data_IF_243112021900
#
_entry.id   IF_243112021900
#
_cell.length_a   1.000
_cell.length_b   1.000
_cell.length_c   1.000
_cell.angle_alpha   90.00
_cell.angle_beta   90.00
_cell.angle_gamma   90.00
#
_symmetry.space_group_name_H-M   'P 1'
#
loop_
_entity.id
_entity.type
_entity.pdbx_description
1 polymer ?
#
# COMPACT_ATOMS: atom_id res chain seq x y z
N UNK A 1 -25.36 -8.87 -17.54
CA UNK A 1 -25.27 -7.53 -16.89
C UNK A 1 -23.66 -8.29 -16.67
N UNK A 2 -22.56 -7.56 -17.23
CA UNK A 2 -21.13 -7.94 -17.47
C UNK A 2 -20.56 -7.73 -16.14
N UNK A 3 -19.80 -8.42 -15.73
CA UNK A 3 -19.24 -8.64 -14.54
C UNK A 3 -17.84 -7.95 -14.41
N UNK A 4 -18.46 -6.55 -13.48
CA UNK A 4 -17.94 -5.57 -13.62
C UNK A 4 -16.45 -5.78 -12.56
N UNK A 5 -14.97 -5.46 -13.50
CA UNK A 5 -14.08 -6.03 -12.80
C UNK A 5 -13.64 -4.63 -11.59
N UNK A 6 -14.06 -4.84 -10.34
CA UNK A 6 -13.13 -3.51 -9.31
C UNK A 6 -11.64 -3.78 -9.01
N UNK A 7 -11.24 -4.98 -9.57
CA UNK A 7 -9.67 -5.02 -9.48
C UNK A 7 -9.13 -3.69 -10.23
N UNK A 8 -9.94 -3.51 -11.10
CA UNK A 8 -8.62 -2.00 -11.60
C UNK A 8 -9.13 -0.38 -10.69
N UNK A 9 -10.21 -0.84 -10.00
CA UNK A 9 -10.86 0.77 -8.92
C UNK A 9 -10.34 1.04 -8.12
N UNK A 10 -9.69 0.40 -7.05
CA UNK A 10 -9.52 0.26 -5.68
C UNK A 10 -7.93 -0.11 -6.04
N UNK A 11 -6.84 0.50 -6.34
CA UNK A 11 -5.39 0.20 -5.95
C UNK A 11 -5.79 1.04 -4.72
N UNK A 12 -5.99 0.51 -3.51
CA UNK A 12 -5.80 1.76 -2.11
C UNK A 12 -3.86 1.55 -1.53
N UNK A 13 -3.66 2.41 -1.61
CA UNK A 13 -2.64 2.81 -1.17
C UNK A 13 -2.98 2.94 0.68
N UNK A 14 -2.67 1.61 1.48
CA UNK A 14 -2.96 1.40 2.61
C UNK A 14 -1.84 2.39 3.39
N UNK A 15 -1.64 3.17 4.30
CA UNK A 15 -0.85 3.26 5.57
C UNK A 15 -1.42 3.58 6.22
N UNK A 16 -2.08 2.54 7.23
CA UNK A 16 -2.78 2.03 8.67
C UNK A 16 -2.34 1.20 9.55
N UNK A 17 -1.90 1.61 11.02
CA UNK A 17 -1.58 2.48 11.76
C UNK A 17 -0.48 1.92 12.91
N UNK A 18 -0.32 2.71 13.50
CA UNK A 18 0.73 2.88 14.36
C UNK A 18 -0.45 2.42 15.78
N UNK A 19 -0.20 1.13 16.63
CA UNK A 19 -0.76 0.31 17.42
C UNK A 19 -0.58 1.58 18.28
N UNK A 20 -1.58 2.67 19.21
CA UNK A 20 -1.95 3.09 19.91
C UNK A 20 -3.38 2.97 20.76
N UNK A 21 -4.02 1.96 21.34
CA UNK A 21 -4.73 2.06 21.85
C UNK A 21 -3.90 1.56 23.72
N UNK A 22 -3.92 1.96 24.19
CA UNK A 22 -3.80 1.77 25.62
C UNK A 22 -4.87 0.72 26.20
N UNK A 23 -5.05 -0.23 26.74
CA UNK A 23 -6.10 -0.82 27.80
C UNK A 23 -5.29 -1.67 29.06
N UNK A 24 -6.17 -1.06 30.38
CA UNK A 24 -5.54 -0.92 31.37
C UNK A 24 -5.69 -2.36 31.73
N UNK A 25 -4.21 -3.00 32.76
CA UNK A 25 -4.58 -4.73 33.31
C UNK A 25 -4.51 -6.19 32.48
N UNK A 26 -3.35 -6.62 32.49
CA UNK A 26 -3.48 -7.91 31.55
C UNK A 26 -1.82 -8.27 31.95
N UNK A 27 -1.59 -9.23 32.72
CA UNK A 27 0.00 -9.62 32.81
C UNK A 27 -0.15 -11.32 32.53
N UNK A 28 0.91 -11.54 31.60
CA UNK A 28 1.64 -12.99 31.65
C UNK A 28 2.44 -13.23 30.43
N UNK A 29 3.54 -13.89 30.01
CA UNK A 29 4.33 -14.52 29.60
C UNK A 29 4.64 -15.55 30.39
N UNK A 30 4.73 -17.08 29.48
CA UNK A 30 6.05 -17.40 28.30
C UNK A 30 4.94 -18.65 27.99
N UNK A 31 5.97 -19.01 26.88
CA UNK A 31 5.64 -20.01 25.85
C UNK A 31 6.64 -20.27 25.14
N UNK A 32 7.54 -21.60 25.08
CA UNK A 32 8.28 -22.75 24.75
C UNK A 32 8.99 -22.01 23.36
N UNK A 33 10.18 -22.36 23.13
CA UNK A 33 11.43 -22.13 22.10
C UNK A 33 9.99 -22.96 20.49
N UNK A 34 9.99 -21.88 19.80
CA UNK A 34 9.48 -22.20 18.43
C UNK A 34 10.53 -22.36 17.58
N UNK A 35 10.11 -23.91 16.43
CA UNK A 35 11.03 -24.88 15.72
C UNK A 35 10.64 -23.57 14.52
N UNK A 36 11.58 -23.86 13.40
CA UNK A 36 11.72 -23.03 12.31
C UNK A 36 10.63 -23.48 11.44
N UNK A 37 9.73 -24.63 11.72
CA UNK A 37 8.06 -25.07 10.58
C UNK A 37 6.76 -24.61 11.05
N UNK A 38 6.98 -23.83 12.19
CA UNK A 38 5.61 -23.06 11.92
C UNK A 38 5.19 -21.77 11.75
N UNK A 39 6.52 -21.27 10.99
CA UNK A 39 6.30 -20.01 10.67
C UNK A 39 6.32 -20.04 9.24
N UNK A 40 5.96 -20.70 8.36
CA UNK A 40 5.48 -20.54 6.83
C UNK A 40 4.38 -19.75 6.91
N UNK A 41 3.57 -18.68 6.55
CA UNK A 41 2.64 -18.32 6.08
C UNK A 41 1.58 -18.97 4.80
N UNK A 42 2.57 -19.67 3.65
CA UNK A 42 2.52 -19.90 2.36
C UNK A 42 0.93 -20.75 2.21
N UNK A 43 0.57 -21.56 3.17
CA UNK A 43 -0.38 -23.12 3.28
C UNK A 43 -1.37 -22.85 3.93
N UNK A 44 -2.19 -21.75 4.26
CA UNK A 44 -3.30 -22.12 5.53
C UNK A 44 -4.42 -20.76 5.11
N UNK A 45 -5.66 -21.23 4.80
CA UNK A 45 -6.98 -19.91 4.96
C UNK A 45 -6.36 -18.89 5.28
N UNK A 46 -6.69 -17.53 4.97
CA UNK A 46 -6.87 -16.47 5.63
C UNK A 46 -7.70 -16.25 7.42
N UNK A 47 -8.84 -16.85 7.21
CA UNK A 47 -9.71 -16.43 8.37
C UNK A 47 -9.17 -18.01 9.04
N UNK A 48 -8.29 -18.95 8.91
CA UNK A 48 -7.97 -20.07 9.95
C UNK A 48 -6.68 -19.11 10.21
N UNK A 49 -5.50 -18.85 9.82
CA UNK A 49 -4.48 -18.12 9.62
C UNK A 49 -4.86 -16.96 10.93
N UNK A 50 -5.87 -15.87 11.21
CA UNK A 50 -6.17 -15.11 11.80
C UNK A 50 -6.75 -15.56 13.04
N UNK A 51 -7.30 -16.96 13.00
CA UNK A 51 -7.61 -17.67 14.17
C UNK A 51 -6.74 -17.99 15.20
N UNK A 52 -5.61 -18.69 14.09
CA UNK A 52 -4.32 -19.03 15.43
C UNK A 52 -3.89 -17.75 15.27
N UNK A 53 -3.60 -16.79 14.73
CA UNK A 53 -2.73 -15.96 15.27
C UNK A 53 -3.73 -14.68 16.34
N UNK A 54 -5.28 -14.50 16.17
CA UNK A 54 -5.78 -14.42 17.52
C UNK A 54 -5.66 -15.23 18.63
N UNK A 55 -5.48 -15.91 18.49
CA UNK A 55 -5.41 -17.37 19.83
C UNK A 55 -4.21 -17.24 20.44
N UNK A 56 -2.94 -16.81 19.50
CA UNK A 56 -1.75 -16.42 20.22
C UNK A 56 -1.48 -15.28 20.09
N UNK A 57 -2.10 -14.43 20.49
CA UNK A 57 -2.47 -13.05 20.88
C UNK A 57 -1.97 -12.53 22.00
N UNK A 58 -0.34 -12.42 22.20
CA UNK A 58 0.46 -11.99 23.15
C UNK A 58 0.79 -10.55 23.12
N UNK A 59 -0.32 -9.66 23.44
CA UNK A 59 -0.23 -8.49 23.06
C UNK A 59 0.80 -7.89 23.35
N UNK A 60 2.09 -7.19 22.92
CA UNK A 60 3.21 -6.60 23.86
C UNK A 60 2.74 -5.56 24.08
N UNK A 61 2.29 -5.67 25.31
CA UNK A 61 2.24 -5.15 26.63
C UNK A 61 3.39 -3.97 26.66
N UNK A 62 3.50 -3.64 27.74
CA UNK A 62 4.65 -2.61 28.57
C UNK A 62 6.15 -4.18 28.82
N UNK A 63 6.74 -3.67 27.90
CA UNK A 63 7.81 -5.13 28.29
C UNK A 63 7.93 -5.60 29.41
N UNK A 64 7.96 -7.02 29.80
CA UNK A 64 7.97 -7.73 31.17
C UNK A 64 8.92 -8.55 30.83
N UNK A 65 9.41 -9.02 32.38
CA UNK A 65 10.38 -10.23 32.36
C UNK A 65 11.89 -10.42 31.14
N UNK A 66 11.90 -11.32 30.56
CA UNK A 66 12.65 -11.81 29.62
C UNK A 66 12.77 -10.29 28.78
N UNK A 67 12.05 -10.15 28.33
CA UNK A 67 12.36 -9.23 27.46
C UNK A 67 12.80 -7.47 27.76
N UNK A 68 12.44 -7.25 29.06
CA UNK A 68 13.29 -6.29 29.48
C UNK A 68 14.88 -6.57 29.94
N UNK A 69 15.00 -7.60 30.37
CA UNK A 69 16.41 -8.03 30.68
C UNK A 69 17.28 -8.31 29.15
N UNK A 70 16.69 -8.43 28.05
CA UNK A 70 16.66 -8.72 26.69
C UNK A 70 17.24 -7.00 26.08
N UNK A 71 16.55 -5.69 26.46
CA UNK A 71 17.13 -4.72 26.25
C UNK A 71 18.06 -4.06 27.06
N UNK A 72 18.53 -4.71 28.23
CA UNK A 72 19.11 -3.85 29.02
C UNK A 72 20.52 -3.60 28.62
N UNK A 73 20.76 -5.60 27.29
CA UNK A 73 22.00 -5.14 26.46
C UNK A 73 22.12 -4.30 25.56
N UNK A 74 20.98 -4.03 25.48
CA UNK A 74 20.91 -2.98 24.10
C UNK A 74 20.75 -1.24 24.30
N UNK A 75 22.05 -0.90 23.68
CA UNK A 75 22.00 0.37 23.47
C UNK A 75 20.52 1.49 23.52
N UNK A 76 20.24 2.53 24.30
CA UNK A 76 18.96 2.90 24.05
C UNK A 76 18.94 4.15 23.27
N UNK A 77 17.57 4.97 22.47
CA UNK A 77 16.79 4.11 22.37
C UNK A 77 16.53 3.16 21.20
N UNK A 78 15.75 2.22 21.89
CA UNK A 78 15.33 0.68 20.89
C UNK A 78 13.92 0.73 20.73
N UNK A 79 13.98 -0.05 19.27
CA UNK A 79 12.37 0.02 18.88
C UNK A 79 11.93 -1.23 18.34
N UNK A 80 10.96 -2.20 18.79
CA UNK A 80 10.55 -3.00 18.73
C UNK A 80 9.42 -3.89 17.89
N UNK A 81 9.30 -4.26 16.81
CA UNK A 81 8.79 -4.72 15.90
C UNK A 81 7.80 -6.09 16.19
N UNK A 82 6.91 -6.33 16.46
CA UNK A 82 5.65 -7.19 16.48
C UNK A 82 5.51 -7.71 15.08
N UNK A 83 6.12 -8.62 14.59
CA UNK A 83 5.58 -9.17 13.38
C UNK A 83 4.76 -9.65 13.04
N UNK A 84 3.65 -10.79 14.01
CA UNK A 84 2.90 -11.06 14.40
C UNK A 84 1.66 -10.19 14.36
N UNK A 85 2.23 -9.23 15.01
CA UNK A 85 0.89 -7.78 14.75
C UNK A 85 0.68 -7.68 13.48
N UNK A 86 2.08 -6.90 12.74
CA UNK A 86 2.32 -7.09 11.02
C UNK A 86 1.06 -8.07 10.44
N UNK A 87 1.72 -9.40 10.77
CA UNK A 87 0.79 -10.23 9.75
C UNK A 87 -0.89 -10.45 10.30
N UNK A 88 -1.44 -10.21 11.32
CA UNK A 88 -2.48 -9.91 11.47
C UNK A 88 -3.41 -8.85 11.07
N UNK A 89 -3.26 -7.70 11.31
CA UNK A 89 -2.94 -6.46 10.73
C UNK A 89 -3.37 -6.57 9.08
N UNK A 90 -2.66 -7.52 8.15
CA UNK A 90 -2.01 -7.16 7.05
C UNK A 90 -3.67 -8.41 6.68
N UNK A 91 -3.71 -9.57 7.71
CA UNK A 91 -4.76 -10.72 6.93
C UNK A 91 -6.29 -10.37 7.50
N UNK A 92 -6.90 -9.17 8.55
CA UNK A 92 -7.24 -8.82 8.80
C UNK A 92 -8.01 -7.95 7.81
N UNK A 93 -7.37 -7.41 7.39
CA UNK A 93 -7.63 -6.22 6.07
C UNK A 93 -7.84 -7.13 4.74
N UNK A 94 -7.40 -8.08 4.17
CA UNK A 94 -7.52 -8.92 3.55
C UNK A 94 -8.69 -9.65 3.25
N UNK A 95 -8.93 -9.85 4.41
CA UNK A 95 -10.34 -10.67 4.75
C UNK A 95 -11.57 -9.93 4.65
N UNK A 96 -11.26 -8.72 5.35
CA UNK A 96 -12.46 -7.77 5.48
C UNK A 96 -12.33 -6.92 3.92
N UNK A 97 -11.64 -7.13 2.84
CA UNK A 97 -11.51 -6.60 1.75
C UNK A 97 -11.26 -7.33 0.86
N UNK A 98 -11.48 -8.92 0.58
CA UNK A 98 -11.11 -9.59 -0.50
C UNK A 98 -11.10 -9.35 -2.13
N UNK A 99 -12.15 -8.04 -2.62
CA UNK A 99 -12.34 -7.23 -3.72
C UNK A 99 -11.00 -6.56 -3.93
N UNK A 100 -10.00 -6.26 -2.95
CA UNK A 100 -8.74 -5.21 -2.76
C UNK A 100 -7.68 -6.25 -2.96
N UNK A 101 -6.39 -5.42 -3.72
CA UNK A 101 -5.16 -6.19 -3.76
C UNK A 101 -4.14 -4.94 -2.60
N UNK A 102 -3.70 -5.62 -1.92
CA UNK A 102 -3.00 -4.56 -0.83
C UNK A 102 -1.47 -4.53 -1.24
N UNK A 103 -1.38 -2.88 -1.61
CA UNK A 103 0.31 -2.61 -1.46
C UNK A 103 0.81 -1.92 -0.62
N UNK A 104 1.50 -2.05 0.33
CA UNK A 104 2.04 -1.65 1.47
C UNK A 104 2.73 -0.17 1.09
N UNK A 105 2.33 0.54 2.04
CA UNK A 105 3.24 1.98 1.24
C UNK A 105 4.69 2.01 2.55
N UNK A 106 5.46 1.55 1.49
CA UNK A 106 6.95 1.42 2.51
C UNK A 106 7.63 2.21 3.63
N UNK A 107 6.74 3.86 2.50
CA UNK A 107 7.25 5.21 3.32
C UNK A 107 6.63 5.06 5.15
N UNK A 108 5.77 4.15 5.41
CA UNK A 108 5.22 3.83 6.64
C UNK A 108 6.25 3.24 7.40
N UNK A 109 6.47 2.08 7.78
CA UNK A 109 7.78 1.57 8.18
C UNK A 109 8.68 0.67 7.10
N UNK A 110 10.05 1.24 6.76
CA UNK A 110 10.75 0.58 5.66
C UNK A 110 11.51 -0.03 6.32
N UNK A 111 11.22 -1.05 6.95
CA UNK A 111 11.93 -2.50 7.85
C UNK A 111 11.81 -3.32 6.79
N UNK A 112 13.31 -3.75 6.66
CA UNK A 112 13.68 -5.34 5.76
C UNK A 112 12.58 -6.42 6.31
N UNK A 113 12.13 -6.61 7.66
CA UNK A 113 11.75 -7.90 7.78
C UNK A 113 10.42 -7.23 7.88
N UNK A 114 9.56 -6.83 8.14
CA UNK A 114 7.98 -5.76 7.84
C UNK A 114 8.03 -6.58 6.25
N UNK A 115 8.63 -5.57 5.35
CA UNK A 115 8.29 -5.66 4.11
C UNK A 115 8.55 -7.23 3.59
N UNK A 116 9.63 -8.43 4.40
CA UNK A 116 9.90 -9.19 4.26
C UNK A 116 8.25 -10.27 4.53
N UNK A 117 7.85 -9.64 5.49
CA UNK A 117 6.68 -10.22 5.82
C UNK A 117 4.88 -9.93 5.22
N UNK A 118 5.46 -8.66 4.54
CA UNK A 118 4.23 -8.30 3.64
C UNK A 118 4.35 -9.47 2.24
N UNK A 119 5.75 -9.06 1.51
CA UNK A 119 5.70 -9.81 0.53
C UNK A 119 5.41 -11.65 0.87
N UNK A 120 5.70 -12.04 1.37
CA UNK A 120 5.40 -13.78 2.25
C UNK A 120 4.21 -13.95 1.98
N UNK A 121 3.17 -13.06 2.40
CA UNK A 121 1.53 -12.49 2.80
C UNK A 121 1.24 -12.72 1.58
N UNK A 122 2.28 -12.31 0.11
CA UNK A 122 1.14 -11.94 -1.17
C UNK A 122 0.70 -10.56 -1.43
N UNK A 123 1.30 -9.67 -0.52
CA UNK A 123 0.97 -8.19 -0.74
C UNK A 123 2.30 -7.37 -1.76
N UNK A 124 1.43 -6.50 -2.43
CA UNK A 124 2.19 -5.45 -3.48
C UNK A 124 3.05 -4.30 -2.57
N UNK A 125 3.79 -3.63 -3.11
CA UNK A 125 4.26 -2.56 -2.67
C UNK A 125 3.90 -1.33 -3.13
N UNK A 126 3.41 0.03 -2.43
CA UNK A 126 3.55 1.44 -2.98
C UNK A 126 5.35 1.58 -2.98
N UNK A 127 5.80 2.04 -3.89
CA UNK A 127 7.17 2.63 -3.26
C UNK A 127 6.92 4.06 -4.43
N UNK A 128 7.48 5.18 -3.04
CA UNK A 128 7.93 6.71 -3.33
C UNK A 128 9.46 6.97 -4.31
N UNK A 129 10.29 5.86 -4.20
CA UNK A 129 11.60 6.20 -4.05
C UNK A 129 12.30 5.08 -4.94
N UNK A 130 13.74 5.51 -5.08
CA UNK A 130 14.09 4.04 -5.96
C UNK A 130 14.60 3.39 -4.54
N UNK A 131 15.33 4.10 -3.69
CA UNK A 131 15.14 3.30 -2.57
C UNK A 131 14.41 2.32 -2.11
N UNK A 132 12.76 2.73 -1.68
CA UNK A 132 12.01 1.79 -1.40
C UNK A 132 11.51 0.74 -2.36
N UNK A 133 11.82 1.53 -3.71
CA UNK A 133 11.79 -0.56 -4.32
C UNK A 133 12.73 -1.00 -4.32
N UNK A 134 14.10 -0.18 -4.21
CA UNK A 134 15.13 -1.81 -3.89
C UNK A 134 14.78 -2.39 -2.79
N UNK A 135 14.50 -1.88 -1.52
CA UNK A 135 14.06 -2.58 -0.38
C UNK A 135 12.78 -3.39 -0.83
N UNK A 136 11.56 -3.22 -1.65
CA UNK A 136 10.75 -4.46 -2.29
C UNK A 136 11.57 -5.20 -2.64
N UNK A 137 12.50 -5.20 -3.78
CA UNK A 137 12.86 -5.91 -4.60
C UNK A 137 14.04 -6.86 -3.93
N UNK A 138 14.23 -6.53 -2.93
CA UNK A 138 15.45 -7.01 -1.63
C UNK A 138 14.66 -8.45 -1.23
N UNK A 139 13.62 -8.44 -1.19
CA UNK A 139 12.70 -9.42 -0.52
C UNK A 139 12.16 -10.73 -1.96
N UNK A 140 12.36 -10.42 -3.47
CA UNK A 140 12.23 -11.24 -4.12
C UNK A 140 10.66 -11.36 -4.59
N UNK A 141 10.32 -10.08 -4.26
CA UNK A 141 9.23 -9.72 -5.17
C UNK A 141 9.41 -9.38 -6.39
N UNK A 142 7.86 -9.43 -7.24
CA UNK A 142 8.09 -9.35 -8.64
C UNK A 142 7.60 -7.63 -8.35
N UNK A 143 8.41 -7.24 -9.50
CA UNK A 143 8.20 -6.02 -9.67
C UNK A 143 7.42 -5.40 -10.25
N UNK A 144 6.44 -6.29 -10.79
CA UNK A 144 4.67 -6.09 -11.51
C UNK A 144 3.83 -5.80 -9.92
N UNK A 145 3.96 -6.18 -8.90
CA UNK A 145 3.91 -6.18 -7.55
C UNK A 145 4.02 -4.68 -6.81
N UNK A 146 5.23 -3.67 -7.56
CA UNK A 146 5.15 -2.53 -7.07
C UNK A 146 4.29 -1.57 -8.05
N UNK A 147 3.99 -0.58 -7.44
CA UNK A 147 3.35 0.59 -7.49
C UNK A 147 4.22 1.88 -7.42
N UNK A 148 4.85 2.49 -8.52
CA UNK A 148 5.42 3.83 -8.42
C UNK A 148 4.34 5.40 -8.15
N UNK A 149 4.18 5.36 -6.67
CA UNK A 149 3.10 5.98 -6.68
C UNK A 149 3.20 7.83 -6.24
N UNK A 150 4.65 8.13 -6.10
CA UNK A 150 4.90 9.90 -6.38
C UNK A 150 4.46 10.24 -7.52
N UNK A 151 3.89 11.14 -7.68
CA UNK A 151 2.82 11.71 -8.76
C UNK A 151 4.02 12.75 -9.29
N UNK A 152 5.63 12.77 -8.82
CA UNK A 152 6.40 13.68 -8.97
C UNK A 152 7.85 12.59 -9.06
N UNK A 153 8.39 12.47 -9.87
CA UNK A 153 9.47 11.71 -10.58
C UNK A 153 10.75 12.05 -11.13
N UNK A 154 12.00 12.03 -11.01
CA UNK A 154 12.78 12.46 -12.23
C UNK A 154 12.64 11.21 -12.73
N UNK A 155 13.25 11.91 -14.20
CA UNK A 155 13.24 11.00 -15.52
C UNK A 155 14.12 10.05 -15.39
N UNK A 156 15.23 9.73 -14.12
CA UNK A 156 16.35 8.90 -13.96
C UNK A 156 15.28 7.66 -13.34
N UNK A 157 14.82 7.98 -12.34
CA UNK A 157 14.16 7.26 -11.35
C UNK A 157 12.93 6.11 -11.96
N UNK A 158 12.13 7.24 -13.13
CA UNK A 158 11.45 6.36 -14.28
C UNK A 158 12.27 5.38 -14.72
N UNK A 159 13.53 5.55 -15.58
CA UNK A 159 14.03 4.85 -16.26
C UNK A 159 14.42 3.38 -15.22
N UNK A 160 14.95 3.79 -14.29
CA UNK A 160 15.57 2.93 -12.75
C UNK A 160 14.09 1.96 -12.60
N UNK A 161 13.34 2.45 -12.07
CA UNK A 161 12.30 1.61 -11.74
C UNK A 161 11.57 0.39 -13.29
N UNK A 162 11.41 1.34 -14.35
CA UNK A 162 11.20 0.90 -15.38
C UNK A 162 12.56 -0.12 -16.07
N UNK A 163 13.32 0.04 -15.42
CA UNK A 163 14.25 -1.20 -16.21
C UNK A 163 14.36 -2.48 -15.39
N UNK A 164 13.96 -2.06 -13.65
CA UNK A 164 13.86 -2.96 -12.29
C UNK A 164 11.99 -3.45 -13.10
N UNK A 165 11.55 -3.49 -14.14
CA UNK A 165 10.30 -4.15 -14.17
C UNK A 165 8.92 -3.81 -13.46
N UNK A 166 9.45 -2.36 -13.03
CA UNK A 166 7.83 -1.85 -12.68
C UNK A 166 7.16 -1.20 -13.68
N UNK A 167 6.01 -1.64 -13.89
CA UNK A 167 4.88 -1.46 -14.66
C UNK A 167 4.36 -0.45 -14.76
N UNK A 168 3.37 0.25 -13.46
CA UNK A 168 2.71 1.05 -12.65
C UNK A 168 3.33 2.15 -12.21
N UNK A 169 2.95 2.85 -12.86
CA UNK A 169 3.09 4.72 -12.15
C UNK A 169 2.14 5.65 -12.32
N UNK A 170 2.29 6.45 -11.19
CA UNK A 170 1.10 7.83 -11.36
C UNK A 170 1.39 8.75 -11.60
N UNK A 171 0.66 9.61 -12.25
CA UNK A 171 1.03 11.25 -12.49
C UNK A 171 -0.36 11.82 -11.69
N UNK A 172 -0.30 13.53 -11.31
CA UNK A 172 -1.22 14.16 -11.59
C UNK A 172 -0.93 15.33 -12.41
N UNK A 173 -0.16 15.55 -13.37
CA UNK A 173 0.16 16.43 -14.59
C UNK A 173 0.45 16.66 -15.75
N UNK A 174 0.46 16.98 -16.76
CA UNK A 174 0.72 16.86 -18.13
C UNK A 174 2.28 17.17 -17.80
N UNK A 175 3.17 17.10 -17.52
CA UNK A 175 4.43 17.09 -17.98
C UNK A 175 4.75 15.91 -17.58
N UNK A 176 4.59 15.53 -15.76
CA UNK A 176 4.90 13.78 -15.34
C UNK A 176 3.98 12.49 -16.59
N UNK A 177 2.88 12.81 -17.55
CA UNK A 177 2.95 12.13 -18.10
C UNK A 177 3.57 11.83 -19.16
N UNK A 178 3.97 12.87 -19.56
CA UNK A 178 5.29 13.00 -21.01
C UNK A 178 6.25 12.75 -20.40
N UNK A 179 6.67 12.95 -19.66
CA UNK A 179 7.92 12.08 -18.88
C UNK A 179 7.68 10.64 -19.04
N UNK A 180 6.84 10.37 -18.15
CA UNK A 180 6.49 8.93 -18.27
C UNK A 180 6.62 8.41 -19.48
N UNK A 181 5.85 8.96 -20.57
CA UNK A 181 5.79 8.31 -22.18
C UNK A 181 7.25 7.94 -22.50
N UNK A 182 7.76 9.07 -22.23
CA UNK A 182 9.66 8.81 -22.76
C UNK A 182 10.35 7.81 -21.79
N UNK A 183 10.15 7.68 -20.73
CA UNK A 183 11.05 7.06 -19.71
C UNK A 183 10.85 5.96 -19.21
N UNK A 184 9.65 5.26 -19.76
CA UNK A 184 8.68 3.70 -19.53
C UNK A 184 7.30 3.97 -20.72
N UNK A 185 8.08 3.36 -21.88
CA UNK A 185 7.04 3.30 -22.74
C UNK A 185 6.23 1.79 -22.33
N UNK A 186 4.78 1.97 -23.07
CA UNK A 186 3.94 1.25 -22.73
C UNK A 186 3.43 0.65 -21.18
N UNK A 187 4.27 1.46 -20.22
CA UNK A 187 3.47 1.52 -18.38
C UNK A 187 2.24 1.90 -18.33
N UNK A 188 1.81 1.05 -17.42
CA UNK A 188 0.49 1.33 -17.15
C UNK A 188 0.10 2.95 -16.40
N UNK A 189 -0.25 3.63 -16.64
CA UNK A 189 -0.86 4.80 -16.13
C UNK A 189 -1.69 4.98 -15.46
N UNK A 190 -1.62 5.40 -14.18
CA UNK A 190 -2.82 5.77 -12.97
C UNK A 190 -2.82 7.16 -12.88
N UNK A 191 -3.76 7.85 -12.86
CA UNK A 191 -3.99 9.82 -12.57
C UNK A 191 -4.30 9.52 -11.15
N UNK A 192 -3.60 10.31 -10.18
CA UNK A 192 -4.07 10.68 -9.05
C UNK A 192 -5.44 11.74 -8.93
N UNK A 193 -6.25 11.56 -8.70
CA UNK A 193 -7.90 12.20 -8.38
C UNK A 193 -7.51 13.45 -6.84
N UNK A 194 -7.68 14.31 -6.94
CA UNK A 194 -7.75 15.59 -5.66
C UNK A 194 -8.46 14.86 -4.72
N UNK A 195 -8.04 14.98 -3.65
CA UNK A 195 -9.69 14.57 -3.03
C UNK A 195 -9.88 15.70 -1.46
N UNK A 196 -10.51 16.08 -1.29
CA UNK A 196 -10.73 17.23 -0.07
C UNK A 196 -11.33 16.20 1.30
N UNK A 197 -10.75 16.21 1.79
CA UNK A 197 -10.99 15.75 3.12
C UNK A 197 -10.86 16.21 4.49
N UNK A 198 -11.40 17.22 4.89
CA UNK A 198 -11.15 17.82 6.22
C UNK A 198 -11.16 16.90 7.44
N UNK A 199 -11.97 15.63 7.60
CA UNK A 199 -11.32 14.75 8.49
C UNK A 199 -10.18 13.87 8.70
N UNK A 200 -9.17 14.21 8.01
CA UNK A 200 -7.75 13.82 7.86
C UNK A 200 -6.96 14.33 8.64
N UNK A 201 -6.29 13.76 9.63
CA UNK A 201 -5.18 14.59 10.36
C UNK A 201 -4.33 15.23 9.69
N UNK A 202 -4.06 14.76 8.58
CA UNK A 202 -3.15 15.11 8.20
C UNK A 202 -3.23 14.85 6.18
N UNK A 203 -4.31 16.00 5.90
CA UNK A 203 -4.85 16.97 4.57
C UNK A 203 -3.73 16.54 3.24
N UNK A 204 -4.00 15.74 1.91
CA UNK A 204 -2.76 15.71 1.08
C UNK A 204 -3.62 16.89 -0.12
N UNK A 205 -4.22 17.69 -0.03
CA UNK A 205 -5.32 18.25 -1.05
C UNK A 205 -4.41 19.74 -1.21
N UNK A 206 -3.65 19.77 -2.66
CA UNK A 206 -3.58 20.96 -2.20
C UNK A 206 -2.01 21.03 -2.96
N UNK A 207 -1.45 19.87 -2.48
CA UNK A 207 -0.35 19.21 -2.69
C UNK A 207 -0.05 18.39 -3.89
N UNK A 208 -0.96 17.24 -4.07
CA UNK A 208 -1.31 16.20 -4.36
C UNK A 208 -2.51 15.82 -5.43
N UNK A 209 -2.39 15.37 -6.62
CA UNK A 209 -3.53 14.85 -7.23
C UNK A 209 -4.36 15.94 -8.09
N UNK A 210 -5.48 16.21 -9.18
CA UNK A 210 -5.96 16.71 -9.98
C UNK A 210 -7.66 16.52 -9.96
N UNK A 211 -7.81 17.88 -10.88
CA UNK A 211 -9.55 17.78 -10.84
C UNK A 211 -10.07 16.30 -12.22
N UNK A 212 -11.38 15.93 -11.79
CA UNK A 212 -11.54 15.30 -12.62
C UNK A 212 -11.60 15.38 -13.92
N UNK A 213 -11.91 16.68 -14.25
CA UNK A 213 -11.76 16.88 -15.82
C UNK A 213 -10.26 16.24 -16.36
N UNK A 214 -9.52 16.78 -15.65
CA UNK A 214 -7.72 16.62 -15.16
C UNK A 214 -7.27 15.34 -15.92
N UNK A 215 -7.83 14.06 -14.76
CA UNK A 215 -7.69 12.96 -14.96
C UNK A 215 -8.30 12.28 -16.14
N UNK A 216 -9.47 12.81 -16.76
CA UNK A 216 -10.00 12.38 -17.82
C UNK A 216 -8.81 12.78 -19.01
N UNK A 217 -8.44 14.02 -19.21
CA UNK A 217 -7.37 14.30 -20.21
C UNK A 217 -6.07 13.88 -20.26
N UNK A 218 -5.01 13.50 -19.04
CA UNK A 218 -4.15 12.95 -18.94
C UNK A 218 -4.40 11.54 -19.33
N UNK A 219 -5.48 10.66 -18.76
CA UNK A 219 -5.89 9.20 -19.24
C UNK A 219 -5.49 9.40 -20.87
N UNK A 220 -6.55 9.99 -21.54
CA UNK A 220 -6.57 10.28 -23.05
C UNK A 220 -4.76 10.64 -23.30
N UNK A 221 -4.05 11.33 -22.89
CA UNK A 221 -3.27 11.93 -23.35
C UNK A 221 -2.09 10.60 -23.04
N UNK A 222 -2.38 9.81 -22.10
CA UNK A 222 -1.19 8.72 -21.63
C UNK A 222 -1.42 7.57 -23.18
N UNK A 223 -2.72 7.73 -23.61
CA UNK A 223 -3.08 6.78 -24.68
C UNK A 223 -2.37 7.02 -25.90
N UNK A 224 -2.68 8.53 -26.28
CA UNK A 224 -2.37 8.88 -27.24
C UNK A 224 -0.40 9.20 -27.41
N UNK A 225 0.28 8.87 -26.38
CA UNK A 225 1.29 9.00 -26.19
C UNK A 225 2.12 7.49 -25.65
N UNK A 226 1.42 6.59 -26.12
CA UNK A 226 1.77 4.94 -26.18
C UNK A 226 2.04 4.31 -24.22
N UNK A 227 1.49 5.20 -23.52
CA UNK A 227 1.12 4.73 -22.05
C UNK A 227 0.01 3.80 -22.26
N UNK A 228 -0.27 2.87 -21.37
CA UNK A 228 -1.51 2.30 -20.91
C UNK A 228 -2.31 2.97 -20.01
N UNK A 229 -3.52 3.57 -20.07
CA UNK A 229 -4.10 4.42 -19.35
C UNK A 229 -5.23 2.82 -18.61
N UNK A 230 -4.68 3.18 -16.92
CA UNK A 230 -5.35 1.80 -16.52
C UNK A 230 -6.10 2.24 -15.74
N UNK A 231 -5.84 3.31 -14.99
CA UNK A 231 -7.17 3.77 -13.86
C UNK A 231 -6.89 5.22 -13.11
N UNK A 232 -7.52 5.48 -12.23
CA UNK A 232 -7.33 6.24 -11.43
C UNK A 232 -7.04 6.20 -10.09
N UNK A 233 -6.27 7.05 -9.31
CA UNK A 233 -6.09 6.75 -7.72
C UNK A 233 -6.36 8.07 -7.11
N UNK A 234 -6.78 7.40 -5.72
CA UNK A 234 -6.79 8.79 -5.01
C UNK A 234 -6.79 8.11 -3.40
N UNK A 235 -5.95 9.47 -2.58
CA UNK A 235 -5.76 8.71 -1.06
C UNK A 235 -6.60 10.21 -0.20
N UNK A 236 -7.46 9.62 0.48
CA UNK A 236 -8.03 10.75 1.49
C UNK A 236 -7.58 10.93 2.47
N UNK A 237 -6.61 11.39 2.85
CA UNK A 237 -5.11 11.65 3.81
C UNK A 237 -4.67 11.02 4.87
N UNK A 238 -3.56 10.99 5.38
CA UNK A 238 -2.98 10.22 6.13
C UNK A 238 -4.18 10.37 8.10
N UNK A 239 -4.50 8.97 8.54
CA UNK A 239 -4.84 8.67 9.92
C UNK A 239 -6.34 9.42 9.75
N UNK A 240 -7.22 8.85 8.79
CA UNK A 240 -8.87 9.41 8.24
C UNK A 240 -9.92 8.09 9.21
N UNK A 241 -10.14 8.44 10.27
CA UNK A 241 -11.02 7.41 11.03
C UNK A 241 -12.21 7.72 10.34
N UNK A 242 -12.71 7.87 9.77
CA UNK A 242 -14.28 8.07 8.94
C UNK A 242 -14.59 7.76 7.63
N UNK A 243 -15.32 6.35 7.76
CA UNK A 243 -15.53 5.64 6.45
C UNK A 243 -16.01 6.12 5.56
N UNK A 244 -16.68 7.30 6.00
CA UNK A 244 -17.81 7.68 4.60
C UNK A 244 -16.60 8.82 3.91
N UNK A 245 -15.30 9.17 4.10
CA UNK A 245 -14.50 9.90 3.44
C UNK A 245 -14.04 9.10 2.34
N UNK A 246 -14.38 8.14 2.20
CA UNK A 246 -13.73 7.42 1.01
C UNK A 246 -14.85 7.18 -0.28
N UNK A 247 -16.18 7.64 0.66
CA UNK A 247 -17.24 7.30 -0.80
C UNK A 247 -17.36 8.18 -1.82
N UNK A 248 -17.05 9.54 -1.73
CA UNK A 248 -17.44 10.62 -2.68
C UNK A 248 -16.55 10.79 -3.32
N UNK A 249 -14.79 10.07 -3.01
CA UNK A 249 -13.69 9.90 -4.40
C UNK A 249 -14.05 8.38 -4.66
N UNK A 250 -14.19 7.58 -4.29
CA UNK A 250 -14.76 6.17 -4.82
C UNK A 250 -15.88 6.20 -5.96
N UNK A 251 -16.66 7.29 -5.85
CA UNK A 251 -17.94 7.90 -6.73
C UNK A 251 -17.37 8.32 -8.20
N UNK A 252 -16.78 9.26 -7.70
CA UNK A 252 -15.86 10.28 -8.92
C UNK A 252 -15.30 9.01 -9.46
N UNK A 253 -14.08 8.49 -8.99
CA UNK A 253 -13.52 7.60 -9.69
C UNK A 253 -14.10 6.34 -10.48
N UNK A 254 -15.41 6.35 -10.04
CA UNK A 254 -16.52 5.00 -10.99
C UNK A 254 -16.94 5.58 -12.04
N UNK A 255 -17.55 7.60 -12.05
CA UNK A 255 -18.25 8.18 -12.67
C UNK A 255 -16.71 8.38 -13.80
N UNK A 256 -15.45 8.50 -13.42
CA UNK A 256 -14.59 8.69 -14.68
C UNK A 256 -13.64 7.26 -15.37
N UNK A 257 -14.58 6.39 -14.87
CA UNK A 257 -14.19 4.92 -15.45
C UNK A 257 -15.00 4.34 -16.48
N UNK A 258 -16.31 5.07 -15.93
CA UNK A 258 -17.50 4.84 -16.93
C UNK A 258 -17.53 5.65 -17.80
N UNK A 259 -17.64 7.01 -18.02
CA UNK A 259 -16.89 7.42 -19.05
C UNK A 259 -16.20 6.82 -20.17
N UNK A 260 -14.66 6.98 -19.91
CA UNK A 260 -13.78 6.56 -20.59
C UNK A 260 -13.54 5.33 -21.05
N UNK A 261 -14.34 4.86 -20.41
CA UNK A 261 -14.81 3.10 -21.06
C UNK A 261 -15.58 3.33 -22.32
N UNK A 262 -16.59 3.96 -22.66
CA UNK A 262 -16.87 4.70 -24.03
C UNK A 262 -16.57 4.32 -24.78
N UNK A 263 -15.23 5.50 -24.70
CA UNK A 263 -13.70 5.81 -25.63
C UNK A 263 -12.77 4.18 -25.53
N UNK A 264 -13.07 3.08 -25.39
CA UNK A 264 -12.11 2.35 -25.30
C UNK A 264 -11.16 2.70 -24.54
N UNK A 265 -11.14 3.76 -23.70
CA UNK A 265 -9.88 3.21 -22.22
C UNK A 265 -10.67 2.74 -21.17
N UNK A 266 -10.11 1.73 -21.09
CA UNK A 266 -10.58 0.71 -19.44
C UNK A 266 -11.18 1.56 -18.54
#
# INVERSE_FOLDING_TARGET
MSKFNRRKLLEVAFATVGCALASPSGLLVPGKNMTASDDDPATTDVAERLAILRKRRRHLGPPSGELLQAFERIPRPVLVYDLHQVEENYLAFVEARKDVQVHYAIKACPKLRIVQRVAKLGGGFDVASTAELDLALNTGVDPKRCIYSNTVKTPNDIRYAFSKGVVAFLADSEPEVRKLAKNAPGSRLYVRLEVHNKDAMHPLSGKFGTTPDNVKKLLRLGKTLGLVPYGTHFHVGTQCFKAAAWEKPAREAAAIFHELKKEGIP
#
